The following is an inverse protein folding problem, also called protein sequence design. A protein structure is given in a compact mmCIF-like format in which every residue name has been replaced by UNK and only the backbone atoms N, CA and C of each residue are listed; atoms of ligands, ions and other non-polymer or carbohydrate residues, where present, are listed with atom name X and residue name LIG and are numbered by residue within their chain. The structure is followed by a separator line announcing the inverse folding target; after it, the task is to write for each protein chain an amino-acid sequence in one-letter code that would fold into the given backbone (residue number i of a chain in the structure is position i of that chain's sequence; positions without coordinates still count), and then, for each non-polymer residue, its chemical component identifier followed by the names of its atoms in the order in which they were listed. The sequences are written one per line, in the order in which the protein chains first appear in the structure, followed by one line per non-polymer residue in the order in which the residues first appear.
data_IF_915653466144
#
_entry.id   IF_915653466144
#
_cell.length_a   1.000
_cell.length_b   1.000
_cell.length_c   1.000
_cell.angle_alpha   90.00
_cell.angle_beta   90.00
_cell.angle_gamma   90.00
#
_symmetry.space_group_name_H-M   'P 1'
#
loop_
_entity.id
_entity.type
_entity.pdbx_description
1 polymer ?
#
# COMPACT_ATOMS: atom_id res chain seq x y z
N UNK A 1 14.18 -5.67 28.61
CA UNK A 1 15.17 -7.11 29.28
C UNK A 1 15.58 -7.71 28.18
N UNK A 2 16.91 -7.98 27.67
CA UNK A 2 17.26 -8.42 26.30
C UNK A 2 17.52 -10.13 26.61
N UNK A 3 16.27 -10.96 26.18
CA UNK A 3 16.42 -12.21 26.68
C UNK A 3 18.26 -12.80 25.81
N UNK A 4 18.80 -13.68 26.52
CA UNK A 4 20.32 -14.32 25.66
C UNK A 4 19.41 -15.45 24.56
N UNK A 5 18.36 -15.55 24.54
CA UNK A 5 17.71 -16.52 23.20
C UNK A 5 17.74 -16.01 21.91
N UNK A 6 17.64 -14.36 21.99
CA UNK A 6 17.48 -13.74 20.53
C UNK A 6 18.96 -13.31 20.07
N UNK A 7 20.20 -13.38 20.35
CA UNK A 7 21.17 -13.62 19.73
C UNK A 7 21.61 -14.32 18.34
N UNK A 8 21.26 -15.26 18.13
CA UNK A 8 21.10 -15.34 16.58
C UNK A 8 20.36 -14.90 15.37
N UNK A 9 19.30 -13.72 16.22
CA UNK A 9 18.12 -13.02 15.49
C UNK A 9 19.04 -11.62 14.73
N UNK A 10 19.70 -11.47 15.90
CA UNK A 10 20.84 -9.88 15.33
C UNK A 10 21.47 -9.97 13.98
N UNK A 11 22.25 -11.44 13.82
CA UNK A 11 23.22 -11.87 12.89
C UNK A 11 22.12 -11.84 11.23
N UNK A 12 20.98 -12.35 11.68
CA UNK A 12 19.95 -12.59 10.62
C UNK A 12 19.72 -11.23 10.24
N UNK A 13 19.10 -10.31 10.95
CA UNK A 13 18.58 -9.13 10.35
C UNK A 13 19.81 -8.73 9.96
N UNK A 14 20.93 -8.56 10.36
CA UNK A 14 22.26 -7.83 9.56
C UNK A 14 22.20 -9.02 8.17
N UNK A 15 22.52 -9.84 8.15
CA UNK A 15 22.39 -10.57 6.62
C UNK A 15 21.08 -10.34 6.22
N UNK A 16 19.60 -10.18 6.64
CA UNK A 16 18.91 -9.75 5.80
C UNK A 16 19.11 -8.21 4.73
N UNK A 17 19.00 -7.28 5.28
CA UNK A 17 19.60 -6.25 5.14
C UNK A 17 20.48 -6.27 3.67
N UNK A 18 21.76 -7.32 3.83
CA UNK A 18 22.32 -6.96 2.71
C UNK A 18 22.11 -7.89 1.74
N UNK A 19 21.30 -9.10 1.52
CA UNK A 19 20.70 -10.12 1.27
C UNK A 19 19.55 -8.64 0.08
N UNK A 20 18.94 -8.02 1.15
CA UNK A 20 17.69 -7.37 0.11
C UNK A 20 17.99 -6.58 -0.74
N UNK A 21 19.36 -5.83 -0.30
CA UNK A 21 20.12 -4.73 -0.87
C UNK A 21 20.60 -5.83 -2.37
N UNK A 22 21.31 -6.82 -2.47
CA UNK A 22 21.79 -7.83 -3.44
C UNK A 22 20.38 -8.07 -4.78
N UNK A 23 19.39 -8.52 -3.71
CA UNK A 23 17.83 -8.77 -4.49
C UNK A 23 17.61 -7.83 -5.03
N UNK A 24 16.97 -6.80 -4.39
CA UNK A 24 16.30 -5.60 -5.45
C UNK A 24 17.35 -4.68 -6.23
N UNK A 25 18.71 -4.85 -6.42
CA UNK A 25 19.75 -4.33 -6.99
C UNK A 25 19.68 -5.53 -8.42
N UNK A 26 19.81 -6.52 -8.32
CA UNK A 26 19.44 -7.58 -9.40
C UNK A 26 18.65 -7.15 -10.07
N UNK A 27 17.36 -7.30 -9.83
CA UNK A 27 15.85 -6.89 -10.21
C UNK A 27 15.75 -5.53 -10.93
N UNK A 28 16.13 -4.47 -10.27
CA UNK A 28 16.67 -3.30 -11.14
C UNK A 28 17.20 -3.22 -12.43
N UNK A 29 18.17 -3.60 -12.31
CA UNK A 29 19.41 -3.85 -13.63
C UNK A 29 18.95 -4.62 -14.34
N UNK A 30 17.60 -5.31 -14.55
CA UNK A 30 17.25 -6.45 -15.53
C UNK A 30 15.59 -6.63 -15.47
N UNK A 31 14.96 -5.42 -16.31
CA UNK A 31 13.77 -5.69 -16.31
C UNK A 31 13.03 -6.64 -17.37
N UNK A 32 14.17 -7.47 -17.35
CA UNK A 32 12.64 -9.26 -18.22
C UNK A 32 13.41 -10.34 -17.28
N UNK A 33 13.52 -9.96 -16.11
CA UNK A 33 13.96 -10.94 -14.93
C UNK A 33 11.86 -10.64 -14.70
N UNK A 34 11.20 -11.79 -14.25
CA UNK A 34 10.29 -12.11 -13.37
C UNK A 34 10.18 -11.91 -12.28
N UNK A 35 9.51 -10.84 -11.75
CA UNK A 35 9.06 -10.31 -10.08
C UNK A 35 8.30 -11.10 -9.22
N UNK A 36 8.03 -12.43 -10.04
CA UNK A 36 6.94 -13.55 -9.09
C UNK A 36 7.26 -14.30 -7.94
N UNK A 37 8.62 -13.95 -7.37
CA UNK A 37 9.13 -14.45 -6.56
C UNK A 37 8.26 -14.03 -4.78
N UNK A 38 7.66 -15.12 -4.35
CA UNK A 38 6.83 -14.40 -2.85
C UNK A 38 8.04 -14.36 -2.01
N UNK A 39 7.66 -13.49 -0.97
CA UNK A 39 8.54 -13.28 0.61
C UNK A 39 8.91 -14.51 0.75
N UNK A 40 7.68 -15.81 1.06
CA UNK A 40 8.07 -16.70 2.01
C UNK A 40 9.16 -17.69 0.72
N UNK A 41 9.24 -17.45 -0.48
CA UNK A 41 10.45 -18.48 -1.03
C UNK A 41 11.81 -17.53 -1.07
N UNK A 42 11.72 -16.08 -1.18
CA UNK A 42 12.96 -15.68 -0.85
C UNK A 42 13.83 -15.95 0.44
N UNK A 43 12.59 -16.24 1.51
CA UNK A 43 13.44 -16.38 2.71
C UNK A 43 13.65 -17.86 2.98
N UNK A 44 13.33 -18.46 2.24
CA UNK A 44 13.46 -20.11 2.12
C UNK A 44 14.65 -19.87 1.52
N UNK A 45 14.83 -19.65 0.01
CA UNK A 45 15.51 -19.85 -0.78
C UNK A 45 17.28 -19.02 0.42
N UNK A 46 17.32 -18.08 1.17
CA UNK A 46 18.27 -17.64 1.89
C UNK A 46 18.57 -18.63 3.23
N UNK A 47 17.85 -19.37 3.37
CA UNK A 47 17.83 -19.85 4.57
C UNK A 47 17.69 -19.33 5.73
N UNK A 48 16.96 -18.68 5.86
CA UNK A 48 16.64 -17.90 7.09
C UNK A 48 15.81 -18.59 8.16
N UNK A 49 16.21 -18.45 9.53
CA UNK A 49 15.17 -19.39 10.11
C UNK A 49 13.66 -19.11 10.33
N UNK A 50 12.98 -20.28 11.10
CA UNK A 50 11.91 -19.74 11.03
C UNK A 50 11.12 -18.85 12.53
N UNK A 51 12.13 -18.91 13.20
CA UNK A 51 12.29 -17.97 14.65
C UNK A 51 12.57 -16.60 14.15
N UNK A 52 13.07 -16.10 12.95
CA UNK A 52 13.59 -14.78 12.32
C UNK A 52 11.75 -14.59 11.34
N UNK A 53 11.55 -15.46 10.69
CA UNK A 53 10.55 -15.49 10.02
C UNK A 53 9.12 -14.70 10.77
N UNK A 54 8.88 -16.00 12.12
CA UNK A 54 7.58 -16.12 12.79
C UNK A 54 7.19 -14.70 13.63
N UNK A 55 9.23 -14.50 14.29
CA UNK A 55 8.96 -13.40 15.31
C UNK A 55 9.50 -12.02 14.63
N UNK A 56 9.84 -11.66 13.24
CA UNK A 56 10.75 -10.57 13.41
C UNK A 56 10.10 -10.06 12.08
N UNK A 57 10.65 -10.82 10.68
CA UNK A 57 10.20 -10.19 9.62
C UNK A 57 8.18 -10.03 9.33
N UNK A 58 7.86 -11.43 9.78
CA UNK A 58 6.07 -11.27 9.61
C UNK A 58 5.57 -10.40 10.58
N UNK A 59 5.62 -9.87 11.93
CA UNK A 59 5.23 -9.00 12.50
C UNK A 59 5.31 -7.52 12.06
N UNK A 60 6.55 -7.50 11.61
CA UNK A 60 6.96 -6.09 11.12
C UNK A 60 6.31 -5.79 9.76
N UNK A 61 6.09 -6.90 8.81
CA UNK A 61 5.64 -6.73 7.46
C UNK A 61 3.70 -6.72 7.49
N UNK A 62 3.47 -7.49 8.80
CA UNK A 62 2.04 -7.48 9.11
C UNK A 62 1.49 -6.37 9.33
N UNK A 63 2.40 -5.77 10.39
CA UNK A 63 1.83 -4.48 11.26
C UNK A 63 2.04 -3.38 10.15
N UNK A 64 2.67 -3.30 8.86
CA UNK A 64 2.87 -2.25 8.33
C UNK A 64 1.79 -2.15 6.98
N UNK A 65 1.62 -3.79 6.54
CA UNK A 65 0.63 -3.80 5.45
C UNK A 65 -0.90 -3.89 5.85
N UNK A 66 -1.47 -4.22 7.25
CA UNK A 66 -2.47 -4.77 8.04
C UNK A 66 -3.25 -5.73 7.50
N UNK A 67 -2.08 -6.71 7.07
CA UNK A 67 -2.15 -8.56 6.81
C UNK A 67 -1.69 -9.28 7.62
N UNK A 68 -2.59 -10.53 7.93
CA UNK A 68 -1.82 -12.01 8.57
C UNK A 68 -0.16 -11.81 8.57
N UNK A 69 0.03 -12.37 9.28
CA UNK A 69 1.72 -13.30 9.15
C UNK A 69 1.54 -14.30 7.96
N UNK A 70 0.52 -14.86 7.55
CA UNK A 70 0.40 -16.31 6.69
C UNK A 70 0.25 -15.25 5.32
N UNK A 71 -0.44 -14.20 5.09
CA UNK A 71 -0.93 -13.71 3.91
C UNK A 71 0.26 -12.86 3.46
N UNK A 72 1.06 -12.48 4.16
CA UNK A 72 2.24 -11.56 4.13
C UNK A 72 3.56 -12.55 3.54
N UNK A 73 3.58 -13.67 3.58
CA UNK A 73 4.38 -14.27 3.43
C UNK A 73 4.15 -14.97 1.27
N UNK A 74 2.85 -15.00 1.08
CA UNK A 74 2.10 -14.83 -0.43
C UNK A 74 2.11 -13.63 -1.04
N UNK A 75 2.82 -12.29 -0.19
CA UNK A 75 3.24 -11.26 -1.42
C UNK A 75 4.47 -11.31 -1.97
N UNK A 76 4.88 -10.83 -3.68
CA UNK A 76 5.56 -10.25 -4.14
C UNK A 76 7.09 -9.60 -3.02
N UNK A 77 8.29 -10.69 -3.31
CA UNK A 77 9.33 -10.29 -2.63
C UNK A 77 9.66 -8.86 -3.13
N UNK A 78 9.33 -8.55 -4.26
CA UNK A 78 9.94 -7.37 -4.72
C UNK A 78 9.30 -6.06 -4.14
N UNK A 79 7.86 -6.02 -3.84
CA UNK A 79 7.12 -5.25 -3.74
C UNK A 79 7.43 -5.49 -2.13
N UNK A 80 7.42 -5.73 -1.18
CA UNK A 80 7.75 -5.72 0.18
C UNK A 80 8.92 -5.65 0.22
N UNK A 81 10.20 -5.87 -0.19
CA UNK A 81 11.16 -5.95 -0.02
C UNK A 81 11.24 -4.26 -0.29
N UNK A 82 11.11 -4.00 -1.05
CA UNK A 82 11.58 -2.54 -1.82
C UNK A 82 10.68 -1.02 -0.80
N UNK A 83 9.27 -1.67 -0.33
CA UNK A 83 8.81 -1.32 0.51
C UNK A 83 9.60 -1.35 1.82
N UNK A 84 9.98 -2.27 2.71
CA UNK A 84 10.96 -1.92 3.66
C UNK A 84 12.37 -1.45 3.62
N UNK A 85 13.06 -1.56 2.37
CA UNK A 85 14.22 -0.79 1.81
C UNK A 85 13.96 0.90 2.07
N UNK A 86 13.03 1.31 1.50
CA UNK A 86 12.36 3.01 1.37
C UNK A 86 11.56 3.57 3.03
N UNK A 87 11.75 2.42 3.92
CA UNK A 87 11.08 2.72 4.97
C UNK A 87 11.95 2.30 6.29
N UNK A 88 12.96 1.84 5.65
CA UNK A 88 14.28 1.91 6.38
C UNK A 88 13.56 0.86 7.71
N UNK A 89 13.14 -0.23 7.31
CA UNK A 89 11.83 -0.79 8.14
C UNK A 89 13.24 -2.27 8.89
N UNK A 90 14.04 -2.69 8.32
CA UNK A 90 15.23 -3.55 8.91
C UNK A 90 16.61 -3.10 9.42
N UNK A 91 16.52 -1.92 9.72
CA UNK A 91 18.09 -1.57 10.03
C UNK A 91 17.90 -1.72 11.59
N UNK A 92 18.92 -2.08 12.48
CA UNK A 92 18.98 -1.99 13.75
C UNK A 92 19.11 -0.70 14.58
N UNK A 93 19.08 0.13 13.74
CA UNK A 93 19.86 1.68 14.28
C UNK A 93 19.92 2.96 13.51
N UNK A 94 19.90 3.76 13.61
CA UNK A 94 19.51 4.85 12.66
C UNK A 94 17.77 4.97 12.38
N UNK A 95 16.95 4.22 12.77
CA UNK A 95 15.24 4.42 12.40
C UNK A 95 14.94 5.89 12.49
N UNK A 96 14.39 6.27 10.73
CA UNK A 96 13.82 7.56 10.90
C UNK A 96 12.97 7.54 12.24
N UNK A 97 12.81 9.15 12.58
CA UNK A 97 11.81 9.84 13.17
C UNK A 97 10.44 10.39 12.49
N UNK A 98 9.12 9.30 12.49
CA UNK A 98 8.60 9.51 11.95
C UNK A 98 7.54 10.65 12.15
N UNK A 99 7.43 11.99 11.68
CA UNK A 99 6.63 12.87 11.56
C UNK A 99 5.54 12.96 11.26
N UNK A 100 4.62 13.31 12.25
CA UNK A 100 3.09 13.81 11.57
C UNK A 100 2.78 14.67 12.14
N UNK A 101 1.52 15.41 10.83
CA UNK A 101 1.36 16.54 11.30
C UNK A 101 -0.13 16.49 12.61
N UNK A 102 0.10 17.69 13.73
CA UNK A 102 -0.69 17.42 15.26
C UNK A 102 -2.13 17.38 14.33
N UNK A 103 -2.72 17.58 13.23
CA UNK A 103 -3.92 18.17 12.56
C UNK A 103 -3.78 17.79 11.09
N UNK A 104 -4.39 16.67 10.84
CA UNK A 104 -4.40 16.12 9.49
C UNK A 104 -5.50 17.25 9.15
N UNK A 105 -6.98 17.42 9.57
CA UNK A 105 -7.53 18.36 8.65
C UNK A 105 -6.98 20.28 8.34
N UNK A 106 -6.12 19.71 9.25
CA UNK A 106 -5.59 21.67 9.00
C UNK A 106 -4.74 21.29 7.77
N UNK A 107 -3.82 20.34 7.54
CA UNK A 107 -3.33 20.24 6.47
C UNK A 107 -3.92 20.13 5.05
N UNK A 108 -5.47 19.21 5.07
CA UNK A 108 -6.07 19.32 4.21
C UNK A 108 -6.26 20.54 3.99
N UNK A 109 -7.52 21.21 4.73
CA UNK A 109 -7.65 22.82 4.83
C UNK A 109 -6.78 23.59 4.23
N UNK A 110 -5.27 23.47 4.39
CA UNK A 110 -4.55 24.48 4.09
C UNK A 110 -4.11 24.53 2.41
N UNK A 111 -4.22 23.17 2.06
CA UNK A 111 -3.57 22.70 -0.04
C UNK A 111 -5.09 23.20 -0.26
N UNK A 112 -6.29 23.40 0.23
CA UNK A 112 -7.55 23.57 -0.02
C UNK A 112 -7.37 25.08 -0.31
N UNK A 113 -7.23 25.42 0.66
CA UNK A 113 -7.26 27.14 0.53
C UNK A 113 -5.65 28.01 -0.38
N UNK A 114 -5.30 27.25 -0.67
CA UNK A 114 -3.91 27.19 -1.70
C UNK A 114 -4.26 27.14 -2.84
N UNK A 115 -5.34 25.78 -3.10
CA UNK A 115 -5.85 25.61 -4.21
C UNK A 115 -6.76 26.62 -5.30
N UNK A 116 -8.01 27.01 -4.11
CA UNK A 116 -8.74 27.81 -4.23
C UNK A 116 -8.23 29.30 -4.48
N UNK A 117 -7.17 29.49 -4.15
CA UNK A 117 -6.54 30.98 -4.24
C UNK A 117 -5.98 30.62 -5.89
N UNK A 118 -6.28 29.98 -6.27
CA UNK A 118 -5.39 29.85 -7.43
C UNK A 118 -6.37 29.68 -8.74
N UNK A 119 -7.93 29.93 -8.03
CA UNK A 119 -9.13 29.35 -9.03
C UNK A 119 -9.52 28.35 -9.14
N UNK A 120 -8.78 26.83 -8.47
CA UNK A 120 -9.28 25.74 -8.50
C UNK A 120 -10.72 25.51 -7.58
N UNK A 121 -11.87 25.04 -8.36
CA UNK A 121 -12.85 24.40 -7.86
C UNK A 121 -13.24 23.42 -6.69
N UNK A 122 -13.63 23.11 -6.00
CA UNK A 122 -14.02 21.96 -5.25
C UNK A 122 -15.57 21.70 -5.32
N UNK A 123 -15.65 20.83 -6.12
CA UNK A 123 -17.42 20.13 -6.15
C UNK A 123 -17.72 18.73 -4.80
N UNK A 124 -17.71 19.48 -3.96
CA UNK A 124 -17.82 18.17 -2.71
C UNK A 124 -19.79 17.43 -2.58
N UNK A 125 -19.60 16.12 -2.29
CA UNK A 125 -20.87 15.20 -3.03
C UNK A 125 -21.48 15.47 -3.96
N UNK A 126 -20.28 15.48 -5.63
CA UNK A 126 -20.38 15.18 -6.39
C UNK A 126 -19.86 13.91 -6.90
N UNK A 127 -20.73 12.93 -6.79
CA UNK A 127 -20.43 11.58 -7.34
C UNK A 127 -20.18 11.46 -8.83
N UNK A 128 -18.60 11.24 -9.31
CA UNK A 128 -18.14 11.24 -10.67
C UNK A 128 -19.20 9.60 -11.25
N UNK A 129 -20.27 9.38 -11.60
CA UNK A 129 -20.67 8.69 -12.25
C UNK A 129 -19.94 7.74 -14.08
N UNK A 130 -19.68 8.92 -14.56
CA UNK A 130 -19.19 8.41 -15.96
C UNK A 130 -18.12 9.80 -16.21
N UNK A 131 -17.29 9.36 -17.42
CA UNK A 131 -16.35 9.89 -18.29
C UNK A 131 -16.65 9.48 -19.07
N UNK A 132 -17.19 10.59 -20.09
CA UNK A 132 -17.49 9.89 -21.44
C UNK A 132 -16.58 10.72 -22.49
N UNK A 133 -15.81 10.15 -23.50
CA UNK A 133 -15.50 10.90 -25.00
C UNK A 133 -16.29 12.00 -25.21
N UNK A 134 -15.75 13.08 -25.79
CA UNK A 134 -16.88 14.30 -26.25
C UNK A 134 -15.34 14.79 -27.66
N UNK A 135 -16.23 15.36 -28.27
CA UNK A 135 -15.83 15.92 -30.03
C UNK A 135 -14.29 17.00 -29.31
N UNK A 136 -14.09 17.40 -28.46
CA UNK A 136 -13.40 18.50 -27.82
C UNK A 136 -12.87 17.77 -26.69
N UNK A 137 -13.13 16.49 -26.26
CA UNK A 137 -12.59 16.52 -24.95
C UNK A 137 -12.88 15.51 -24.10
N UNK A 138 -13.45 15.32 -22.98
CA UNK A 138 -14.24 14.56 -22.08
C UNK A 138 -15.45 15.39 -21.58
N UNK A 139 -16.68 14.65 -21.29
CA UNK A 139 -17.65 15.04 -21.07
C UNK A 139 -17.65 14.05 -19.04
N UNK A 140 -17.74 14.77 -17.98
CA UNK A 140 -17.74 14.36 -16.56
C UNK A 140 -19.67 14.22 -16.23
N UNK A 141 -19.77 13.20 -15.88
CA UNK A 141 -21.43 13.09 -15.60
C UNK A 141 -21.79 13.01 -13.81
N UNK A 142 -21.98 14.09 -13.59
CA UNK A 142 -21.78 13.28 -11.60
C UNK A 142 -23.38 12.21 -11.49
N UNK A 143 -24.02 12.04 -10.24
CA UNK A 143 -24.67 11.43 -10.04
C UNK A 143 -26.14 12.08 -10.28
N UNK A 144 -26.07 13.34 -10.02
CA UNK A 144 -27.58 14.03 -9.92
C UNK A 144 -28.29 14.66 -11.74
N UNK A 145 -27.14 13.91 -12.31
CA UNK A 145 -27.17 14.04 -14.02
C UNK A 145 -26.61 15.70 -14.16
N UNK A 146 -25.93 16.64 -13.60
CA UNK A 146 -24.95 17.38 -13.98
C UNK A 146 -23.90 17.08 -14.60
N UNK A 147 -23.50 17.70 -15.91
CA UNK A 147 -22.83 16.96 -16.72
C UNK A 147 -21.79 18.49 -17.31
N UNK A 148 -20.92 18.04 -16.73
CA UNK A 148 -19.65 19.74 -17.44
C UNK A 148 -18.25 18.65 -18.45
N UNK A 149 -17.70 19.23 -19.53
CA UNK A 149 -16.86 19.10 -20.48
C UNK A 149 -15.56 19.93 -20.32
N UNK A 150 -14.73 19.10 -20.58
CA UNK A 150 -13.16 19.18 -20.00
C UNK A 150 -12.47 18.52 -21.08
N UNK A 151 -11.10 19.56 -21.20
CA UNK A 151 -10.03 18.79 -22.54
C UNK A 151 -9.22 17.81 -21.77
N UNK A 152 -9.17 16.85 -20.84
CA UNK A 152 -8.67 15.81 -19.78
C UNK A 152 -9.29 15.65 -18.22
N UNK A 153 -8.91 15.00 -17.86
CA UNK A 153 -9.24 14.57 -16.52
C UNK A 153 -8.07 13.50 -16.05
N UNK A 154 -7.60 13.73 -14.80
CA UNK A 154 -7.08 13.07 -14.21
C UNK A 154 -7.79 12.28 -13.40
N UNK A 155 -7.82 10.41 -13.13
CA UNK A 155 -8.47 10.27 -12.20
C UNK A 155 -7.50 9.90 -10.83
N UNK A 156 -7.85 10.57 -9.78
CA UNK A 156 -7.58 10.20 -8.41
C UNK A 156 -7.74 8.99 -7.40
N UNK A 157 -8.19 8.14 -8.15
CA UNK A 157 -9.22 6.84 -7.26
C UNK A 157 -8.97 5.49 -7.27
N UNK A 158 -9.19 4.58 -6.54
CA UNK A 158 -8.47 3.23 -6.57
C UNK A 158 -9.09 2.83 -7.91
N UNK A 159 -8.65 1.47 -9.07
CA UNK A 159 -8.75 1.15 -9.97
C UNK A 159 -10.29 0.24 -10.56
N UNK A 160 -11.22 -0.73 -9.40
CA UNK A 160 -12.22 -0.63 -9.43
C UNK A 160 -13.23 0.87 -9.59
N UNK A 161 -12.90 1.64 -9.26
CA UNK A 161 -13.86 2.60 -8.91
C UNK A 161 -13.37 3.46 -10.38
N UNK A 162 -12.15 3.40 -10.95
CA UNK A 162 -12.06 3.66 -12.48
C UNK A 162 -12.65 3.22 -13.31
N UNK A 163 -12.64 1.79 -13.23
CA UNK A 163 -13.29 0.88 -14.16
C UNK A 163 -14.87 1.26 -14.09
N UNK A 164 -15.60 1.61 -13.09
CA UNK A 164 -16.60 1.77 -12.84
C UNK A 164 -17.15 3.17 -13.30
N UNK A 165 -16.44 4.27 -13.62
CA UNK A 165 -16.76 5.78 -13.83
C UNK A 165 -16.29 5.60 -15.58
N UNK A 166 -15.36 4.48 -16.40
CA UNK A 166 -15.23 4.54 -17.73
C UNK A 166 -16.11 4.08 -18.09
N UNK A 167 -16.58 2.71 -17.72
CA UNK A 167 -17.79 1.73 -17.88
C UNK A 167 -17.68 1.27 -19.31
N UNK A 168 -18.47 1.52 -20.07
CA UNK A 168 -18.60 0.82 -22.07
C UNK A 168 -17.15 1.64 -22.37
N UNK A 169 -16.59 2.50 -21.97
CA UNK A 169 -15.65 3.48 -22.78
C UNK A 169 -13.88 2.87 -22.05
N UNK A 170 -14.23 1.96 -21.69
CA UNK A 170 -12.97 1.44 -21.15
C UNK A 170 -12.36 0.45 -22.54
N UNK A 171 -10.93 1.00 -22.39
CA UNK A 171 -10.21 0.12 -23.79
C UNK A 171 -9.89 -1.43 -23.24
N UNK A 172 -9.79 -2.41 -24.18
CA UNK A 172 -9.36 -3.53 -23.69
C UNK A 172 -8.01 -3.83 -22.79
N UNK A 173 -6.95 -2.09 -22.89
CA UNK A 173 -5.64 -2.27 -22.36
C UNK A 173 -6.12 -1.82 -21.05
N UNK A 174 -6.84 -0.77 -20.84
CA UNK A 174 -7.48 -0.08 -19.50
C UNK A 174 -7.84 -0.89 -18.79
N UNK A 175 -8.92 -1.85 -19.04
CA UNK A 175 -9.53 -3.17 -18.38
C UNK A 175 -8.47 -3.95 -17.52
N UNK A 176 -7.70 -4.53 -18.48
CA UNK A 176 -6.27 -5.50 -18.46
C UNK A 176 -5.64 -4.59 -17.35
N UNK A 177 -5.09 -3.49 -17.43
CA UNK A 177 -4.05 -3.20 -16.23
C UNK A 177 -5.18 -2.69 -15.01
N UNK A 178 -6.15 -2.14 -15.15
CA UNK A 178 -6.99 -1.53 -13.70
C UNK A 178 -7.72 -2.98 -13.55
N UNK A 179 -7.97 -4.09 -13.94
CA UNK A 179 -8.29 -5.39 -13.77
C UNK A 179 -7.23 -5.87 -13.00
N UNK A 180 -6.45 -5.70 -12.64
CA UNK A 180 -5.09 -6.25 -11.95
C UNK A 180 -4.90 -6.46 -10.64
N UNK A 181 -5.53 -5.15 -10.06
CA UNK A 181 -5.46 -4.65 -9.27
C UNK A 181 -6.69 -5.49 -8.04
N UNK A 182 -5.67 -6.09 -7.52
CA UNK A 182 -6.99 -6.88 -5.88
C UNK A 182 -6.61 -5.65 -4.52
N UNK A 183 -7.75 -6.00 -3.71
CA UNK A 183 -7.75 -5.28 -2.73
C UNK A 183 -8.47 -5.85 -1.32
N UNK A 184 -7.89 -5.85 -0.32
CA UNK A 184 -8.17 -6.25 1.16
C UNK A 184 -9.33 -5.44 1.46
N UNK A 185 -10.09 -5.92 2.59
CA UNK A 185 -11.31 -5.03 3.63
C UNK A 185 -10.17 -5.35 4.95
N UNK A 186 -10.10 -3.65 5.51
CA UNK A 186 -9.66 -3.34 6.78
C UNK A 186 -10.73 -2.84 7.53
N UNK A 187 -10.92 -3.19 8.99
CA UNK A 187 -11.41 -2.86 9.73
C UNK A 187 -11.22 -2.03 10.92
N UNK A 188 -10.98 -0.87 11.00
CA UNK A 188 -10.88 -0.19 11.95
C UNK A 188 -11.67 0.30 13.16
N UNK A 189 -11.27 -0.25 14.03
CA UNK A 189 -12.08 0.45 15.36
C UNK A 189 -11.19 0.99 16.60
N UNK A 190 -11.76 2.16 16.55
CA UNK A 190 -11.27 3.18 17.13
C UNK A 190 -11.69 3.50 18.39
N UNK A 191 -11.77 2.68 19.58
CA UNK A 191 -12.02 2.35 20.51
C UNK A 191 -10.43 2.98 21.65
N UNK A 192 -10.81 4.71 22.07
CA UNK A 192 -9.82 5.35 23.48
C UNK A 192 -10.05 4.31 24.56
N UNK A 193 -10.12 3.20 24.62
CA UNK A 193 -10.22 2.65 26.06
C UNK A 193 -9.79 0.98 25.81
N UNK A 194 -8.63 0.57 26.29
CA UNK A 194 -8.26 -0.72 26.54
C UNK A 194 -8.08 -1.53 26.05
N UNK A 195 -6.99 -1.79 24.87
CA UNK A 195 -6.12 -2.96 24.62
C UNK A 195 -5.56 -3.49 25.89
N UNK A 196 -5.76 -3.71 26.77
CA UNK A 196 -4.44 -5.06 27.77
C UNK A 196 -4.02 -5.97 26.70
N UNK A 197 -2.55 -6.07 26.94
CA UNK A 197 -2.18 -7.11 26.32
C UNK A 197 -2.76 -8.79 26.64
N UNK A 198 -3.06 -9.87 25.77
CA UNK A 198 -3.93 -11.00 26.18
C UNK A 198 -5.65 -10.52 26.30
N UNK A 199 -6.41 -11.42 25.38
CA UNK A 199 -7.43 -12.06 25.06
C UNK A 199 -7.52 -12.41 23.88
N UNK A 200 -7.82 -13.64 23.10
CA UNK A 200 -8.85 -14.67 22.59
C UNK A 200 -9.65 -13.88 21.71
N UNK A 201 -9.61 -12.74 20.65
CA UNK A 201 -10.48 -12.62 19.48
C UNK A 201 -10.37 -12.84 18.28
N UNK A 202 -9.30 -13.29 17.97
CA UNK A 202 -8.94 -13.77 16.49
C UNK A 202 -9.33 -15.22 16.23
N UNK A 203 -10.85 -15.75 16.54
CA UNK A 203 -11.93 -16.53 15.80
C UNK A 203 -11.82 -16.08 14.34
N UNK A 204 -11.38 -17.05 13.28
CA UNK A 204 -11.93 -16.82 12.35
C UNK A 204 -13.05 -17.84 12.08
N UNK A 205 -14.06 -17.08 11.49
CA UNK A 205 -15.36 -17.85 11.19
C UNK A 205 -14.99 -19.14 10.07
N UNK A 206 -16.44 -19.93 10.15
CA UNK A 206 -16.25 -21.49 10.10
C UNK A 206 -16.47 -20.75 8.39
#
# INVERSE_FOLDING_TARGET
MLNPYNWPDLREITKFGNDVNSYLESLEHNPDIDRNETLGQFINSKGYSENFKNSYLAPICGSVLSCSQEEVMGFSAFSILSYCRNHHLYQLFGNPQWLTIRSHSYFVKKVRDMLESRDCQFKLGCQVNSVVPADNGITIVCGDGFQETYNGCVMAVDAPTALRILGNQTTFEEKRVLGAFQYASLEIDCQMRKFTPFAEHWKLGN
#
